data_IF_746237539346
#
_entry.id   IF_746237539346
#
_cell.length_a   1.000
_cell.length_b   1.000
_cell.length_c   1.000
_cell.angle_alpha   90.00
_cell.angle_beta   90.00
_cell.angle_gamma   90.00
#
_symmetry.space_group_name_H-M   'P 1'
#
loop_
_entity.id
_entity.type
_entity.pdbx_description
1 polymer ?
#
# COMPACT_ATOMS: atom_id res chain seq x y z
N UNK A 1 7.22 7.66 9.78
CA UNK A 1 7.31 8.95 10.33
C UNK A 1 8.20 8.63 11.63
N UNK A 2 8.38 7.82 12.69
CA UNK A 2 8.69 7.77 13.74
C UNK A 2 10.60 7.31 13.57
N UNK A 3 10.55 5.95 12.68
CA UNK A 3 12.01 5.83 12.65
C UNK A 3 12.70 7.00 11.89
N UNK A 4 11.86 8.01 11.30
CA UNK A 4 12.69 8.86 10.34
C UNK A 4 13.28 9.62 11.28
N UNK A 5 12.13 10.14 11.96
CA UNK A 5 12.79 10.95 13.46
C UNK A 5 13.58 10.99 14.21
N UNK A 6 13.39 9.66 14.51
CA UNK A 6 14.61 8.80 16.02
C UNK A 6 16.16 8.92 14.89
N UNK A 7 16.04 8.49 13.68
CA UNK A 7 17.19 8.96 12.98
C UNK A 7 18.04 10.21 12.57
N UNK A 8 16.90 10.86 12.12
CA UNK A 8 17.29 11.89 12.77
C UNK A 8 17.38 13.10 13.63
N UNK A 9 17.15 12.47 14.78
CA UNK A 9 17.44 12.84 16.13
C UNK A 9 16.39 14.65 16.64
N UNK A 10 14.73 13.49 16.12
CA UNK A 10 14.10 15.18 16.13
C UNK A 10 12.83 14.30 16.74
N UNK A 11 11.71 15.02 17.47
CA UNK A 11 10.84 14.78 18.21
C UNK A 11 9.35 15.23 17.26
N UNK A 12 8.45 14.29 17.05
CA UNK A 12 7.86 13.94 16.42
C UNK A 12 6.14 14.78 17.44
N UNK A 13 5.62 15.48 16.70
CA UNK A 13 4.54 16.33 17.02
C UNK A 13 3.04 15.54 16.45
N UNK A 14 1.87 15.56 16.76
CA UNK A 14 0.86 15.01 16.68
C UNK A 14 1.19 15.35 15.04
N UNK A 15 0.02 14.54 14.33
CA UNK A 15 0.20 14.63 12.80
C UNK A 15 -0.76 16.40 12.70
N UNK A 16 -0.35 17.15 11.48
CA UNK A 16 -0.68 18.04 11.31
C UNK A 16 -1.97 18.15 10.60
N UNK A 17 -1.56 17.16 9.24
CA UNK A 17 -2.47 16.64 8.28
C UNK A 17 -2.66 15.20 7.84
N UNK A 18 -3.74 14.51 7.98
CA UNK A 18 -3.91 13.26 6.82
C UNK A 18 -4.81 13.47 6.15
N UNK A 19 -4.21 12.88 4.91
CA UNK A 19 -5.42 12.54 3.47
C UNK A 19 -5.05 11.37 2.91
N UNK A 20 -6.18 10.95 1.98
CA UNK A 20 -6.33 9.29 1.72
C UNK A 20 -6.10 9.73 0.16
N UNK A 21 -5.09 9.26 -0.18
CA UNK A 21 -5.48 9.18 -1.90
C UNK A 21 -6.54 8.78 -2.33
N UNK A 22 -6.40 8.79 -3.79
CA UNK A 22 -8.00 8.66 -4.95
C UNK A 22 -8.04 7.26 -4.75
N UNK A 23 -9.34 6.90 -3.96
CA UNK A 23 -9.95 5.23 -4.23
C UNK A 23 -9.49 4.68 -4.92
N UNK A 24 -8.76 3.70 -5.45
CA UNK A 24 -8.75 2.66 -6.72
C UNK A 24 -9.77 2.40 -6.38
N UNK A 25 -10.59 1.89 -8.02
CA UNK A 25 -11.80 0.82 -7.73
C UNK A 25 -10.70 -0.54 -7.67
N UNK A 26 -11.71 -1.49 -7.15
CA UNK A 26 -11.12 -2.82 -6.50
C UNK A 26 -10.71 -3.75 -8.36
N UNK A 27 -10.01 -4.37 -8.19
CA UNK A 27 -9.78 -4.70 -9.44
C UNK A 27 -9.39 -6.52 -9.44
N UNK A 28 -10.99 -6.31 -10.18
CA UNK A 28 -11.50 -7.82 -10.24
C UNK A 28 -10.46 -8.46 -11.34
N UNK A 29 -10.11 -9.57 -11.16
CA UNK A 29 -9.42 -10.71 -12.13
C UNK A 29 -10.47 -11.08 -13.04
N UNK A 30 -10.51 -11.77 -13.95
CA UNK A 30 -11.58 -12.54 -15.06
C UNK A 30 -11.31 -13.80 -14.28
N UNK A 31 -12.16 -14.58 -13.77
CA UNK A 31 -12.02 -16.31 -13.78
C UNK A 31 -11.69 -16.86 -14.62
N UNK A 32 -10.75 -16.95 -15.42
CA UNK A 32 -10.46 -17.61 -16.90
C UNK A 32 -10.19 -19.20 -16.62
N UNK A 33 -10.98 -19.91 -16.95
CA UNK A 33 -10.90 -21.30 -16.83
C UNK A 33 -9.96 -22.23 -18.02
N UNK A 34 -9.53 -21.46 -18.52
CA UNK A 34 -8.73 -22.31 -19.24
C UNK A 34 -7.74 -21.67 -20.36
N UNK A 35 -6.81 -21.41 -20.07
CA UNK A 35 -5.20 -20.97 -20.28
C UNK A 35 -3.99 -21.54 -19.09
N UNK A 36 -3.24 -22.06 -19.62
CA UNK A 36 -2.21 -22.49 -19.15
C UNK A 36 -0.76 -21.15 -18.35
N UNK A 37 -1.40 -21.11 -17.69
CA UNK A 37 -0.47 -19.59 -17.15
C UNK A 37 1.07 -19.96 -17.60
N UNK A 38 1.50 -19.38 -18.08
CA UNK A 38 3.48 -19.49 -18.55
C UNK A 38 3.80 -19.10 -16.70
N UNK A 39 4.54 -19.84 -16.34
CA UNK A 39 5.40 -19.78 -15.10
C UNK A 39 6.41 -18.22 -15.28
N UNK A 40 6.31 -17.47 -14.74
CA UNK A 40 7.08 -16.24 -14.76
C UNK A 40 8.01 -16.16 -13.38
N UNK A 41 8.92 -16.05 -13.49
CA UNK A 41 10.44 -16.67 -12.08
C UNK A 41 9.87 -15.54 -11.19
N UNK A 42 9.50 -14.22 -11.46
CA UNK A 42 8.92 -13.42 -10.17
C UNK A 42 7.65 -13.66 -9.59
N UNK A 43 7.41 -13.97 -8.55
CA UNK A 43 6.67 -14.04 -7.48
C UNK A 43 5.51 -13.57 -7.42
N UNK A 44 4.83 -12.87 -8.01
CA UNK A 44 3.60 -11.94 -7.79
C UNK A 44 2.57 -12.78 -6.54
N UNK A 45 1.86 -11.76 -5.65
CA UNK A 45 0.97 -12.74 -5.02
C UNK A 45 0.23 -13.71 -6.49
N UNK A 46 -0.41 -14.99 -5.82
CA UNK A 46 -0.91 -15.53 -6.40
C UNK A 46 -2.34 -15.43 -5.75
N UNK A 47 -3.38 -14.75 -6.14
CA UNK A 47 -4.62 -14.08 -6.01
C UNK A 47 -5.61 -15.36 -6.41
N UNK A 48 -6.52 -16.90 -5.60
CA UNK A 48 -7.15 -17.42 -5.61
C UNK A 48 -8.67 -17.16 -6.15
N UNK A 49 -9.26 -17.29 -7.03
CA UNK A 49 -10.46 -16.94 -7.52
C UNK A 49 -11.16 -16.78 -6.63
N UNK A 50 -12.14 -15.50 -6.64
CA UNK A 50 -12.71 -14.65 -6.02
C UNK A 50 -12.17 -14.09 -4.84
N UNK A 51 -10.66 -14.20 -4.95
CA UNK A 51 -10.21 -12.90 -3.96
C UNK A 51 -10.08 -11.86 -4.86
N UNK A 52 -10.01 -10.53 -3.85
CA UNK A 52 -9.88 -9.05 -4.02
C UNK A 52 -8.61 -8.59 -3.52
N UNK A 53 -7.60 -7.58 -3.98
CA UNK A 53 -6.65 -7.23 -3.81
C UNK A 53 -7.56 -5.54 -3.42
N UNK A 54 -7.49 -4.89 -2.44
CA UNK A 54 -7.44 -3.46 -2.09
C UNK A 54 -6.61 -2.88 -1.43
N UNK A 55 -6.00 -1.87 -2.27
CA UNK A 55 -4.74 -0.71 -1.46
C UNK A 55 -5.42 -0.02 -1.45
N UNK A 56 -5.29 0.68 -0.25
CA UNK A 56 -5.12 2.29 -0.08
C UNK A 56 -4.27 2.92 0.34
N UNK A 57 -3.70 4.35 0.15
CA UNK A 57 -2.55 5.11 -0.19
C UNK A 57 -3.15 6.38 1.16
N UNK A 58 -2.33 6.35 2.27
CA UNK A 58 -2.39 7.41 3.07
C UNK A 58 -1.37 8.05 3.10
N UNK A 59 -1.24 9.59 3.24
CA UNK A 59 -0.36 10.73 3.49
C UNK A 59 -0.72 10.96 4.55
N UNK A 60 0.52 11.37 5.74
CA UNK A 60 0.52 11.88 7.19
C UNK A 60 1.67 12.75 6.98
N UNK A 61 1.18 14.19 7.17
CA UNK A 61 2.55 15.13 7.39
C UNK A 61 2.46 15.24 8.88
N UNK A 62 3.61 15.20 9.74
CA UNK A 62 4.04 16.01 11.12
C UNK A 62 4.61 17.00 11.44
N UNK A 63 4.55 17.58 12.17
CA UNK A 63 5.79 18.80 12.76
C UNK A 63 6.88 18.16 13.74
N UNK A 64 7.83 18.54 13.33
CA UNK A 64 9.12 17.89 13.64
C UNK A 64 9.74 18.76 14.53
N UNK A 65 10.33 19.13 15.53
CA UNK A 65 11.02 19.84 16.18
C UNK A 65 12.49 18.93 16.91
N UNK A 66 13.81 19.54 17.07
CA UNK A 66 14.85 19.28 17.89
C UNK A 66 14.77 19.03 18.47
#
# INVERSE_FOLDING_TARGET
AETLAKAAGLTLGPPDNISTGPQRAPVFRTMNRAAPAAMSAEMAPRYEPGQLSVSASVSVVFSATP
#
